data_IF_343612472883
#
_entry.id   IF_343612472883
#
_cell.length_a   1.000
_cell.length_b   1.000
_cell.length_c   1.000
_cell.angle_alpha   90.00
_cell.angle_beta   90.00
_cell.angle_gamma   90.00
#
_symmetry.space_group_name_H-M   'P 1'
#
loop_
_entity.id
_entity.type
_entity.pdbx_description
1 polymer ?
#
# COMPACT_ATOMS: atom_id res chain seq x y z
N UNK A 1 -3.20 130.85 26.03
CA UNK A 1 -2.56 129.80 25.65
C UNK A 1 -2.08 128.42 26.45
N UNK A 2 -2.68 126.88 26.24
CA UNK A 2 -2.91 126.31 26.97
C UNK A 2 -2.00 125.86 28.20
N UNK A 3 -2.10 125.42 28.87
CA UNK A 3 -1.06 125.21 30.01
C UNK A 3 -0.46 123.88 29.95
N UNK A 4 -1.25 123.03 29.09
CA UNK A 4 -0.68 121.52 28.67
C UNK A 4 0.71 121.91 27.25
N UNK A 5 0.76 122.64 26.86
CA UNK A 5 2.04 123.14 25.81
C UNK A 5 2.87 123.36 26.59
N UNK A 6 2.89 124.31 27.11
CA UNK A 6 4.23 124.77 28.19
C UNK A 6 4.56 123.73 29.00
N UNK A 7 3.78 122.62 30.01
CA UNK A 7 4.30 121.82 30.96
C UNK A 7 4.00 120.40 30.27
N UNK A 8 4.16 119.65 28.56
CA UNK A 8 3.79 118.93 28.33
C UNK A 8 4.80 117.41 28.99
N UNK A 9 6.10 117.86 29.24
CA UNK A 9 6.83 116.50 29.94
C UNK A 9 5.83 116.34 31.11
N UNK A 10 4.97 117.41 31.87
CA UNK A 10 4.32 116.84 33.39
C UNK A 10 3.40 116.17 32.92
N UNK A 11 2.44 116.69 31.92
CA UNK A 11 1.34 115.84 31.82
C UNK A 11 1.75 114.56 30.82
N UNK A 12 2.88 114.22 30.05
CA UNK A 12 3.23 113.09 29.50
C UNK A 12 3.46 112.06 30.59
N UNK A 13 4.72 112.69 31.50
CA UNK A 13 4.94 111.41 32.93
C UNK A 13 3.60 111.53 33.67
N UNK A 14 2.56 112.03 34.04
CA UNK A 14 1.26 111.75 34.19
C UNK A 14 0.43 110.70 34.53
N UNK A 15 0.09 110.51 32.66
CA UNK A 15 -0.42 110.29 31.65
C UNK A 15 0.01 108.64 31.52
N UNK A 16 1.20 108.62 31.57
CA UNK A 16 2.29 107.57 31.60
C UNK A 16 1.80 107.09 32.95
N UNK A 17 1.97 107.74 34.11
CA UNK A 17 1.61 106.63 35.32
C UNK A 17 0.31 106.26 35.45
N UNK A 18 -0.40 107.20 35.24
CA UNK A 18 -1.97 106.52 34.61
C UNK A 18 -2.21 105.65 34.12
N UNK A 19 -1.52 104.79 33.07
CA UNK A 19 -1.54 104.15 31.99
C UNK A 19 -0.81 103.22 33.31
N UNK A 20 0.28 103.22 33.73
CA UNK A 20 0.50 101.74 34.27
C UNK A 20 0.20 101.75 35.72
N UNK A 21 -0.28 102.43 36.46
CA UNK A 21 -1.16 101.98 37.55
C UNK A 21 -2.52 101.14 36.64
N UNK A 22 -2.96 101.69 35.43
CA UNK A 22 -4.54 100.92 35.15
C UNK A 22 -3.63 99.46 34.40
N UNK A 23 -2.38 99.10 34.24
CA UNK A 23 -1.96 98.11 33.84
C UNK A 23 -1.79 97.02 35.01
N UNK A 24 -0.95 97.89 35.51
CA UNK A 24 -0.89 97.06 37.35
C UNK A 24 -2.23 96.47 37.75
N UNK A 25 -3.24 97.39 37.82
CA UNK A 25 -4.95 96.97 38.19
C UNK A 25 -5.01 95.56 37.63
N UNK A 26 -4.94 95.94 36.03
CA UNK A 26 -5.34 94.75 36.03
C UNK A 26 -5.02 93.62 35.54
N UNK A 27 -3.30 93.21 35.52
CA UNK A 27 -2.51 92.26 36.31
C UNK A 27 -3.26 91.61 37.72
N UNK A 28 -3.53 92.88 38.18
CA UNK A 28 -3.38 92.00 40.21
C UNK A 28 -4.88 91.50 39.93
N UNK A 29 -5.95 92.19 39.29
CA UNK A 29 -7.42 91.70 38.58
C UNK A 29 -7.59 90.31 38.70
N UNK A 30 -6.53 90.12 37.42
CA UNK A 30 -6.41 88.69 36.83
C UNK A 30 -5.66 87.69 37.38
N UNK A 31 -4.91 87.94 38.54
CA UNK A 31 -4.15 86.99 39.53
C UNK A 31 -4.80 86.02 40.14
N UNK A 32 -6.03 86.61 40.89
CA UNK A 32 -7.02 85.62 41.63
C UNK A 32 -7.78 85.13 40.65
N UNK A 33 -8.11 85.14 39.60
CA UNK A 33 -9.50 84.32 38.80
C UNK A 33 -9.06 83.22 37.83
N UNK A 34 -7.90 82.89 38.15
CA UNK A 34 -7.31 81.69 36.68
C UNK A 34 -7.26 80.18 37.29
N UNK A 35 -7.30 80.43 38.91
CA UNK A 35 -8.24 79.22 39.36
C UNK A 35 -9.61 79.06 39.49
N UNK A 36 -10.59 79.99 38.83
CA UNK A 36 -12.09 79.90 38.73
C UNK A 36 -12.14 79.42 37.13
N UNK A 37 -11.38 79.91 36.40
CA UNK A 37 -11.60 79.82 35.23
C UNK A 37 -11.00 78.27 34.74
N UNK A 38 -10.10 77.72 35.53
CA UNK A 38 -9.96 76.20 35.45
C UNK A 38 -10.82 75.51 35.84
N UNK A 39 -12.00 75.60 36.60
CA UNK A 39 -12.58 74.63 37.66
C UNK A 39 -13.27 73.61 36.35
N UNK A 40 -12.84 72.68 36.36
CA UNK A 40 -13.52 71.13 35.73
C UNK A 40 -13.80 70.73 36.91
N UNK A 41 -15.08 70.93 37.63
CA UNK A 41 -16.09 70.58 38.32
C UNK A 41 -16.12 68.91 38.22
N UNK A 42 -15.43 67.64 38.04
CA UNK A 42 -16.39 66.88 37.84
C UNK A 42 -17.85 66.48 38.78
N UNK A 43 -18.46 65.58 37.84
CA UNK A 43 -19.71 65.77 38.58
C UNK A 43 -19.79 64.84 39.99
N UNK A 44 -19.55 65.12 40.89
CA UNK A 44 -19.75 64.14 42.04
C UNK A 44 -19.24 64.50 43.20
N UNK A 45 -19.79 65.23 44.36
CA UNK A 45 -19.56 65.68 45.70
C UNK A 45 -18.74 64.31 46.50
N UNK A 46 -17.62 64.80 46.36
CA UNK A 46 -16.99 63.95 47.47
C UNK A 46 -17.36 64.04 48.63
N UNK A 47 -17.74 62.96 49.48
CA UNK A 47 -17.66 61.88 50.80
C UNK A 47 -16.18 61.50 50.80
N UNK A 48 -15.73 61.26 51.36
CA UNK A 48 -13.88 60.85 51.44
C UNK A 48 -13.53 59.90 51.25
N UNK A 49 -14.23 59.29 49.27
CA UNK A 49 -13.05 57.57 49.18
C UNK A 49 -12.70 58.21 48.54
N UNK A 50 -11.51 58.05 47.99
CA UNK A 50 -10.33 58.16 46.60
C UNK A 50 -10.75 56.81 46.34
N UNK A 51 -11.67 56.02 46.33
CA UNK A 51 -11.86 54.78 45.19
C UNK A 51 -12.34 55.05 44.10
N UNK A 52 -11.74 54.80 42.96
CA UNK A 52 -11.52 54.52 41.65
C UNK A 52 -12.34 53.76 41.39
N UNK A 53 -13.50 54.38 40.87
CA UNK A 53 -14.85 53.64 40.48
C UNK A 53 -14.35 52.01 39.62
N UNK A 54 -14.29 50.93 40.26
CA UNK A 54 -14.02 49.84 39.92
C UNK A 54 -12.44 49.37 40.07
N UNK A 55 -12.04 49.89 41.07
CA UNK A 55 -10.42 49.43 41.74
C UNK A 55 -10.70 47.96 42.05
N UNK A 56 -11.76 47.74 42.84
CA UNK A 56 -12.03 46.24 43.56
C UNK A 56 -11.85 45.19 42.21
N UNK A 57 -12.14 45.44 41.22
CA UNK A 57 -12.24 44.57 40.26
C UNK A 57 -10.59 44.07 39.61
N UNK A 58 -9.87 45.26 40.43
CA UNK A 58 -8.40 44.87 39.78
C UNK A 58 -7.55 43.54 40.71
N UNK A 59 -7.66 43.43 42.00
CA UNK A 59 -7.36 42.37 42.51
C UNK A 59 -7.99 41.07 42.54
N UNK A 60 -9.45 41.19 41.33
CA UNK A 60 -10.51 40.01 41.66
C UNK A 60 -9.03 39.55 40.07
N UNK A 61 -9.14 40.29 39.27
CA UNK A 61 -8.98 40.28 38.16
C UNK A 61 -7.44 39.58 37.97
N UNK A 62 -6.19 39.88 38.88
CA UNK A 62 -5.13 39.95 39.61
C UNK A 62 -5.08 37.96 40.08
N UNK A 63 -6.15 37.93 40.94
CA UNK A 63 -6.61 36.54 41.73
C UNK A 63 -6.89 36.04 40.21
N UNK A 64 -7.60 36.28 39.46
CA UNK A 64 -8.33 35.45 38.46
C UNK A 64 -7.22 34.81 37.36
N UNK A 65 -6.43 35.92 37.22
CA UNK A 65 -4.88 35.57 36.48
C UNK A 65 -4.08 34.58 36.48
N UNK A 66 -3.50 34.57 38.13
CA UNK A 66 -3.28 33.90 38.68
C UNK A 66 -3.82 32.58 39.17
N UNK A 67 -4.75 32.15 39.50
CA UNK A 67 -4.90 30.93 39.34
C UNK A 67 -5.16 29.91 38.40
N UNK A 68 -4.35 28.73 39.07
CA UNK A 68 -3.95 27.45 38.15
C UNK A 68 -5.47 26.94 37.65
N UNK A 69 -5.65 27.10 36.55
CA UNK A 69 -7.06 26.56 35.83
C UNK A 69 -6.73 25.19 35.47
N UNK A 70 -6.59 23.92 36.43
CA UNK A 70 -6.42 22.35 35.74
C UNK A 70 -7.61 22.40 34.89
N UNK A 71 -7.75 21.86 34.15
CA UNK A 71 -8.37 21.47 32.82
C UNK A 71 -8.82 20.02 33.12
N UNK A 72 -10.09 19.63 33.80
CA UNK A 72 -9.96 18.16 34.28
C UNK A 72 -11.04 17.38 32.85
N UNK A 73 -10.56 16.62 31.95
CA UNK A 73 -10.63 16.26 30.70
C UNK A 73 -12.48 15.51 31.42
N UNK A 74 -13.42 15.65 30.67
CA UNK A 74 -15.05 15.30 30.98
C UNK A 74 -14.96 14.08 30.25
N UNK A 75 -15.67 13.28 31.02
CA UNK A 75 -15.88 11.64 30.35
C UNK A 75 -17.10 11.69 29.97
N UNK A 76 -17.09 10.87 29.31
CA UNK A 76 -18.40 10.23 28.60
C UNK A 76 -19.12 9.22 29.93
N UNK A 77 -20.65 8.86 29.50
CA UNK A 77 -20.86 7.69 30.29
C UNK A 77 -20.77 6.51 30.18
N UNK A 78 -19.94 6.25 29.15
CA UNK A 78 -18.82 4.71 29.02
C UNK A 78 -17.01 5.44 29.31
N UNK A 79 -17.32 6.27 30.20
CA UNK A 79 -15.90 6.19 30.81
C UNK A 79 -14.61 7.08 29.48
N UNK A 80 -15.23 7.33 28.61
CA UNK A 80 -14.55 7.75 27.77
C UNK A 80 -14.06 9.31 27.94
N UNK A 81 -12.80 9.74 27.99
CA UNK A 81 -11.97 11.25 27.97
C UNK A 81 -12.99 11.79 26.72
N UNK A 82 -13.08 12.92 26.23
CA UNK A 82 -13.83 13.63 25.48
C UNK A 82 -12.71 15.00 25.48
N UNK A 83 -11.89 15.08 24.46
CA UNK A 83 -11.40 16.50 23.99
C UNK A 83 -12.37 17.01 23.79
N UNK A 84 -11.96 18.90 24.50
CA UNK A 84 -12.49 20.12 24.31
C UNK A 84 -12.37 20.45 22.91
N UNK A 85 -10.67 20.18 22.35
CA UNK A 85 -10.11 21.09 21.12
C UNK A 85 -10.60 20.16 19.97
N UNK A 86 -10.59 18.89 20.18
CA UNK A 86 -11.09 18.05 19.03
C UNK A 86 -11.83 17.42 18.91
N UNK A 87 -12.71 17.54 18.11
CA UNK A 87 -13.74 16.98 17.65
C UNK A 87 -13.99 15.55 17.18
N UNK A 88 -14.57 14.39 17.88
CA UNK A 88 -14.30 13.01 17.88
C UNK A 88 -15.07 12.48 16.36
N UNK A 89 -14.68 11.76 15.55
CA UNK A 89 -15.43 11.12 14.71
C UNK A 89 -16.69 10.29 15.21
N UNK A 90 -18.16 10.49 15.11
CA UNK A 90 -18.86 9.05 14.98
C UNK A 90 -19.38 8.90 13.86
N UNK A 91 -19.46 7.76 13.75
CA UNK A 91 -19.52 6.83 12.52
C UNK A 91 -21.23 6.77 12.60
N UNK A 92 -22.17 6.51 11.34
CA UNK A 92 -23.41 6.56 11.38
C UNK A 92 -23.54 5.35 10.28
N UNK A 93 -24.02 3.77 10.36
CA UNK A 93 -24.71 2.89 9.32
C UNK A 93 -25.68 3.42 8.57
N UNK A 94 -25.42 3.72 6.97
CA UNK A 94 -26.35 4.30 6.04
C UNK A 94 -28.20 3.29 6.27
N UNK A 95 -27.97 2.39 6.75
CA UNK A 95 -29.45 1.75 7.06
C UNK A 95 -29.92 2.26 8.53
N UNK A 96 -29.16 2.72 9.01
CA UNK A 96 -29.68 3.33 10.42
C UNK A 96 -29.10 4.62 11.18
N UNK A 97 -29.19 5.69 9.97
CA UNK A 97 -28.86 7.06 10.18
C UNK A 97 -28.93 8.08 11.13
N UNK A 98 -29.98 6.71 12.29
CA UNK A 98 -30.16 7.72 13.36
C UNK A 98 -29.23 7.31 14.75
N UNK A 99 -28.63 6.05 14.66
CA UNK A 99 -27.79 5.17 15.51
C UNK A 99 -26.27 5.67 15.35
N UNK A 100 -25.89 6.69 16.06
CA UNK A 100 -24.36 7.11 15.55
C UNK A 100 -23.92 5.73 16.69
N UNK A 101 -22.43 5.55 16.14
CA UNK A 101 -21.52 4.21 16.29
C UNK A 101 -20.28 5.29 16.76
N UNK A 102 -20.22 5.14 18.28
CA UNK A 102 -18.39 5.98 18.49
C UNK A 102 -17.80 4.34 18.25
N UNK A 103 -16.64 5.07 17.46
CA UNK A 103 -15.19 3.91 17.27
C UNK A 103 -14.83 3.57 18.64
N UNK A 104 -14.76 3.98 19.88
CA UNK A 104 -14.05 3.60 20.98
C UNK A 104 -14.55 2.32 21.54
N UNK A 105 -16.22 2.68 21.70
CA UNK A 105 -17.37 1.87 22.43
C UNK A 105 -18.41 0.80 21.73
N UNK A 106 -18.37 1.30 20.85
CA UNK A 106 -19.51 0.71 19.79
C UNK A 106 -19.06 -0.22 19.15
N UNK A 107 -19.72 -1.11 18.23
CA UNK A 107 -20.13 -2.24 17.13
C UNK A 107 -19.02 -1.34 16.24
N UNK A 108 -18.51 -2.71 15.39
CA UNK A 108 -17.62 -2.49 14.19
C UNK A 108 -17.96 -1.38 13.29
N UNK A 109 -17.69 -0.64 12.88
CA UNK A 109 -17.96 0.15 11.71
C UNK A 109 -17.64 -0.80 10.20
N UNK A 110 -16.84 -1.72 10.25
CA UNK A 110 -16.28 -2.54 9.11
C UNK A 110 -16.23 -3.84 9.84
N UNK A 111 -16.87 -4.72 10.36
CA UNK A 111 -16.83 -6.17 10.68
C UNK A 111 -16.36 -7.00 9.31
N UNK A 112 -15.43 -7.76 9.46
CA UNK A 112 -14.89 -8.27 11.19
C UNK A 112 -13.58 -7.10 11.81
N UNK A 113 -13.10 -5.93 10.80
CA UNK A 113 -12.27 -5.42 11.44
C UNK A 113 -12.76 -4.60 12.57
N UNK A 114 -11.97 -4.85 13.64
CA UNK A 114 -12.49 -4.20 14.65
C UNK A 114 -12.19 -2.20 14.91
N UNK A 115 -12.84 -1.56 15.30
CA UNK A 115 -12.63 -0.28 15.68
C UNK A 115 -11.05 0.57 16.32
N UNK A 116 -10.77 -0.32 17.19
CA UNK A 116 -9.24 -0.29 17.85
C UNK A 116 -8.19 -0.27 16.87
N UNK A 117 -8.77 -1.46 16.11
CA UNK A 117 -7.66 -1.69 14.74
C UNK A 117 -7.55 -0.05 13.66
N UNK A 118 -8.42 -0.09 13.42
CA UNK A 118 -8.60 1.53 12.51
C UNK A 118 -7.69 2.99 13.08
N UNK A 119 -7.94 2.78 14.84
CA UNK A 119 -7.65 4.28 15.51
C UNK A 119 -6.19 3.57 15.69
N UNK A 120 -6.02 2.72 16.31
CA UNK A 120 -4.55 2.59 16.17
C UNK A 120 -3.45 2.46 15.42
N UNK A 121 -4.10 2.04 14.02
CA UNK A 121 -2.96 2.10 12.58
C UNK A 121 -3.78 3.81 12.03
N UNK A 122 -4.17 4.45 12.81
CA UNK A 122 -4.95 5.78 12.17
C UNK A 122 -5.30 5.94 10.94
N UNK A 123 -5.88 5.13 10.33
CA UNK A 123 -6.90 5.00 9.86
C UNK A 123 -8.12 5.61 9.29
N UNK A 124 -8.62 6.16 8.41
CA UNK A 124 -10.38 6.29 8.44
C UNK A 124 -11.20 5.33 7.87
N UNK A 125 -12.40 4.85 8.73
CA UNK A 125 -12.94 3.17 8.50
C UNK A 125 -14.49 4.37 7.73
N UNK A 126 -13.93 5.79 7.53
CA UNK A 126 -15.63 6.53 7.22
C UNK A 126 -16.24 6.00 5.74
N UNK A 127 -15.50 5.71 4.70
CA UNK A 127 -15.78 5.29 3.34
C UNK A 127 -16.08 3.82 3.29
N UNK A 128 -17.07 3.58 2.72
CA UNK A 128 -17.76 2.19 2.74
C UNK A 128 -16.43 1.52 1.80
N UNK A 129 -15.65 1.45 1.10
CA UNK A 129 -14.55 0.72 0.85
C UNK A 129 -13.16 0.65 1.99
N UNK A 130 -13.66 1.46 2.96
CA UNK A 130 -12.07 1.38 3.89
C UNK A 130 -11.20 0.08 3.86
N UNK A 131 -12.13 -0.93 4.22
CA UNK A 131 -11.62 -2.69 4.12
C UNK A 131 -10.70 -3.18 2.82
N UNK A 132 -11.04 -2.38 1.58
CA UNK A 132 -10.28 -2.65 0.28
C UNK A 132 -9.45 -1.77 -0.06
N UNK A 133 -9.07 -0.70 0.83
CA UNK A 133 -8.05 0.42 0.37
C UNK A 133 -6.85 -0.07 1.18
N UNK A 134 -5.91 0.16 0.31
CA UNK A 134 -4.42 0.07 0.13
C UNK A 134 -3.70 1.36 0.75
N UNK A 135 -3.54 1.76 1.82
CA UNK A 135 -2.88 3.29 1.94
C UNK A 135 -1.42 2.95 1.85
N UNK A 136 -0.44 1.97 1.83
CA UNK A 136 0.81 1.95 1.69
C UNK A 136 1.10 1.44 -0.02
N UNK A 137 0.41 1.18 -0.44
CA UNK A 137 0.55 0.75 -2.06
C UNK A 137 1.14 -0.60 -2.20
N UNK A 138 1.18 -1.33 -1.23
CA UNK A 138 1.59 -2.51 -1.41
C UNK A 138 1.02 -3.66 -2.27
N UNK A 139 0.13 -3.44 -1.94
CA UNK A 139 -0.87 -4.43 -2.90
C UNK A 139 -2.04 -5.31 -1.97
N UNK A 140 -1.79 -4.87 -0.22
CA UNK A 140 -2.58 -5.21 0.17
C UNK A 140 -3.58 -4.61 0.91
N UNK A 141 -5.06 -5.21 1.14
CA UNK A 141 -5.91 -3.96 1.63
C UNK A 141 -5.81 -4.40 3.40
N UNK A 142 -6.05 -3.52 4.06
CA UNK A 142 -6.79 -3.39 5.05
C UNK A 142 -7.66 -4.25 5.24
N UNK A 143 -8.39 -5.33 4.95
CA UNK A 143 -8.83 -6.62 5.32
C UNK A 143 -8.00 -7.63 5.35
N UNK A 144 -7.04 -7.96 4.36
CA UNK A 144 -5.98 -8.94 3.91
C UNK A 144 -5.30 -8.67 5.39
N UNK A 145 -4.69 -7.14 5.45
CA UNK A 145 -3.62 -7.10 6.47
C UNK A 145 -4.11 -7.08 8.07
N UNK A 146 -5.36 -6.85 8.12
CA UNK A 146 -5.69 -7.30 9.45
C UNK A 146 -6.06 -8.69 9.81
N UNK A 147 -6.65 -9.27 8.83
CA UNK A 147 -6.01 -10.86 9.69
C UNK A 147 -4.32 -11.30 9.37
N UNK A 148 -3.70 -11.10 8.54
CA UNK A 148 -2.15 -11.17 8.66
C UNK A 148 -1.51 -10.65 9.79
N UNK A 149 -2.22 -9.76 11.16
CA UNK A 149 -1.74 -8.99 11.96
C UNK A 149 -0.41 -8.47 11.24
N UNK A 150 -0.77 -7.59 10.30
CA UNK A 150 0.65 -6.34 9.84
C UNK A 150 0.20 -5.07 9.85
N UNK A 151 0.73 -4.77 9.05
CA UNK A 151 0.89 -3.05 9.57
C UNK A 151 0.59 -1.93 8.25
N UNK A 152 -0.86 -1.45 8.25
CA UNK A 152 -1.33 -1.25 7.09
C UNK A 152 -0.95 0.13 6.41
N UNK A 153 0.42 0.55 7.43
CA UNK A 153 0.63 2.10 6.56
C UNK A 153 2.38 1.83 6.45
N UNK A 154 2.95 0.62 6.66
CA UNK A 154 4.79 0.20 6.26
C UNK A 154 4.41 -1.14 4.80
N UNK A 155 4.94 -0.41 4.15
CA UNK A 155 5.02 -1.47 3.14
C UNK A 155 5.99 -2.36 3.17
N UNK A 156 6.61 -2.29 4.51
CA UNK A 156 7.47 -3.97 4.13
C UNK A 156 6.85 -4.68 5.45
N UNK A 157 5.56 -4.28 5.57
CA UNK A 157 5.23 -5.07 6.94
C UNK A 157 4.02 -5.97 5.77
N UNK A 158 4.11 -6.97 5.30
CA UNK A 158 3.08 -6.96 3.98
C UNK A 158 2.56 -8.31 4.39
N UNK A 159 1.78 -9.30 4.11
CA UNK A 159 1.30 -10.49 4.63
C UNK A 159 2.02 -11.42 3.53
N UNK A 160 2.07 -12.89 3.25
CA UNK A 160 2.60 -13.56 2.32
C UNK A 160 2.33 -13.15 0.62
N UNK A 161 3.54 -12.76 0.34
CA UNK A 161 3.08 -12.59 -1.36
C UNK A 161 2.45 -13.59 -2.10
N UNK A 162 2.40 -14.95 -1.56
CA UNK A 162 1.83 -15.75 -2.18
C UNK A 162 0.45 -15.59 -2.80
N UNK A 163 -0.30 -14.85 -1.36
CA UNK A 163 -1.42 -14.83 -1.65
C UNK A 163 -2.28 -13.68 -2.74
N UNK A 164 -1.01 -12.78 -3.13
CA UNK A 164 -1.53 -12.09 -4.24
C UNK A 164 -0.66 -13.00 -5.26
N UNK A 165 -0.14 -13.89 -6.04
CA UNK A 165 0.05 -14.74 -7.01
C UNK A 165 -1.33 -15.03 -7.74
N UNK A 166 -1.04 -14.43 -8.76
CA UNK A 166 -2.25 -14.65 -9.84
C UNK A 166 -1.53 -15.35 -10.78
N UNK A 167 -2.47 -17.07 -11.68
CA UNK A 167 -2.26 -17.83 -12.45
C UNK A 167 -2.94 -16.92 -13.77
N UNK A 168 -2.25 -16.63 -14.83
CA UNK A 168 -3.12 -15.81 -15.71
C UNK A 168 -2.98 -16.98 -16.84
N UNK A 169 -1.90 -18.22 -17.15
CA UNK A 169 -2.40 -18.52 -18.66
C UNK A 169 -1.47 -19.85 -18.48
N UNK A 170 -1.39 -21.01 -19.45
CA UNK A 170 0.01 -21.70 -19.38
C UNK A 170 0.81 -21.29 -20.81
N UNK A 171 1.74 -21.59 -20.63
CA UNK A 171 2.51 -22.26 -22.14
C UNK A 171 3.04 -23.18 -22.48
N UNK A 172 2.54 -24.17 -22.04
CA UNK A 172 2.97 -25.71 -22.07
C UNK A 172 2.68 -25.80 -24.04
N UNK A 173 4.36 -26.95 -23.93
CA UNK A 173 4.55 -27.32 -25.42
C UNK A 173 4.03 -28.64 -24.98
N UNK A 174 3.48 -29.31 -25.85
CA UNK A 174 3.00 -30.93 -25.87
C UNK A 174 4.37 -31.59 -26.92
N UNK A 175 4.72 -32.72 -26.64
CA UNK A 175 5.79 -33.57 -27.40
C UNK A 175 6.06 -35.06 -27.04
N UNK A 176 6.22 -35.52 -28.56
CA UNK A 176 6.34 -37.03 -28.35
C UNK A 176 7.66 -37.68 -29.14
N UNK A 177 8.66 -38.17 -28.53
CA UNK A 177 9.20 -39.12 -29.12
C UNK A 177 8.88 -40.27 -29.29
N UNK A 178 9.39 -40.77 -30.36
CA UNK A 178 9.44 -41.70 -31.35
C UNK A 178 10.30 -42.21 -31.93
N UNK A 179 10.43 -43.95 -31.26
CA UNK A 179 11.52 -44.42 -32.17
C UNK A 179 11.00 -44.87 -33.13
N UNK A 180 12.19 -45.27 -33.64
CA UNK A 180 12.31 -45.68 -35.46
C UNK A 180 12.92 -47.03 -35.59
N UNK A 181 13.64 -46.49 -36.69
CA UNK A 181 14.15 -48.14 -36.96
C UNK A 181 14.94 -48.93 -35.98
N UNK A 182 15.22 -50.22 -35.62
CA UNK A 182 15.89 -50.98 -34.70
C UNK A 182 17.18 -51.38 -35.61
N UNK A 183 18.24 -51.60 -35.45
CA UNK A 183 19.65 -51.78 -36.10
C UNK A 183 19.93 -53.30 -35.83
N UNK A 184 18.70 -54.10 -34.99
CA UNK A 184 19.22 -55.82 -34.37
C UNK A 184 19.81 -55.62 -32.84
N UNK A 185 20.86 -54.80 -32.72
CA UNK A 185 21.90 -54.80 -31.76
C UNK A 185 21.54 -53.66 -30.53
N UNK A 186 20.39 -53.10 -30.52
CA UNK A 186 19.82 -52.69 -29.35
C UNK A 186 19.86 -51.62 -29.67
N UNK A 187 20.25 -50.57 -30.87
CA UNK A 187 20.15 -49.39 -31.00
C UNK A 187 18.65 -48.71 -31.95
N UNK A 188 18.33 -47.60 -31.69
CA UNK A 188 17.27 -47.02 -32.60
C UNK A 188 17.16 -45.81 -33.05
N UNK A 189 16.92 -45.25 -34.25
CA UNK A 189 16.63 -43.84 -34.66
C UNK A 189 15.65 -43.08 -33.94
N UNK A 190 16.13 -41.84 -33.25
CA UNK A 190 14.78 -41.32 -32.41
C UNK A 190 14.32 -39.98 -33.76
N UNK A 191 12.86 -39.82 -33.35
CA UNK A 191 12.38 -38.50 -33.77
C UNK A 191 11.43 -37.95 -32.88
N UNK A 192 11.74 -36.41 -32.72
CA UNK A 192 11.51 -35.74 -31.77
C UNK A 192 10.26 -34.63 -32.57
N UNK A 193 9.04 -34.42 -31.91
CA UNK A 193 7.65 -33.69 -32.27
C UNK A 193 7.20 -33.02 -31.43
N UNK A 194 6.95 -31.65 -31.43
CA UNK A 194 6.32 -30.63 -30.56
C UNK A 194 4.90 -30.05 -31.01
N UNK A 195 3.97 -29.47 -30.54
CA UNK A 195 2.89 -28.65 -30.21
C UNK A 195 3.57 -27.79 -31.60
N UNK A 196 4.62 -26.99 -31.83
CA UNK A 196 5.01 -25.89 -32.67
C UNK A 196 5.17 -26.46 -33.80
N UNK A 197 5.34 -27.72 -34.49
CA UNK A 197 5.05 -27.99 -35.79
C UNK A 197 4.47 -29.29 -36.31
N UNK A 198 3.58 -29.45 -37.29
CA UNK A 198 2.88 -30.60 -37.82
C UNK A 198 3.97 -31.50 -38.14
N UNK A 199 5.73 -31.30 -38.41
CA UNK A 199 6.69 -32.52 -38.31
C UNK A 199 7.61 -32.18 -37.72
N UNK A 200 8.50 -33.12 -37.54
CA UNK A 200 9.50 -34.00 -36.85
C UNK A 200 10.21 -32.57 -36.54
N UNK A 201 10.61 -31.91 -35.41
CA UNK A 201 11.75 -31.08 -35.30
C UNK A 201 12.98 -31.19 -35.34
N UNK A 202 13.61 -32.38 -34.43
CA UNK A 202 14.04 -32.91 -34.71
C UNK A 202 14.65 -34.66 -34.71
N UNK A 203 16.03 -34.92 -35.10
CA UNK A 203 15.84 -36.32 -35.76
C UNK A 203 17.48 -36.43 -35.00
N UNK A 204 17.81 -37.53 -34.68
CA UNK A 204 19.24 -38.22 -34.52
C UNK A 204 19.81 -37.74 -36.38
N UNK A 205 21.14 -37.70 -36.28
CA UNK A 205 21.87 -37.19 -37.72
C UNK A 205 21.81 -38.45 -38.33
N UNK A 206 22.04 -38.29 -39.68
CA UNK A 206 21.25 -39.65 -40.99
C UNK A 206 22.46 -40.53 -40.39
N UNK A 207 21.44 -42.15 -40.40
CA UNK A 207 21.97 -43.22 -39.99
C UNK A 207 22.81 -43.14 -38.61
N UNK A 208 22.38 -42.20 -37.87
CA UNK A 208 22.78 -42.21 -36.49
C UNK A 208 21.64 -42.79 -35.71
N UNK A 209 22.04 -43.88 -34.80
CA UNK A 209 20.69 -44.40 -33.75
C UNK A 209 21.79 -44.71 -32.66
N UNK A 210 21.02 -44.22 -31.00
CA UNK A 210 20.63 -44.22 -30.04
C UNK A 210 20.61 -45.57 -29.13
N UNK A 211 22.04 -45.77 -28.95
CA UNK A 211 22.11 -47.01 -28.06
C UNK A 211 22.12 -46.70 -26.31
N UNK A 212 21.44 -47.96 -25.66
CA UNK A 212 21.42 -48.05 -24.05
C UNK A 212 22.67 -46.99 -23.48
N UNK A 213 22.17 -46.16 -23.09
CA UNK A 213 23.49 -44.88 -22.32
C UNK A 213 23.61 -43.69 -23.56
N UNK A 214 22.94 -43.57 -24.57
CA UNK A 214 23.68 -42.75 -25.07
C UNK A 214 22.46 -41.44 -24.65
N UNK A 215 23.20 -40.34 -25.32
CA UNK A 215 22.03 -38.81 -25.12
C UNK A 215 21.74 -38.88 -26.28
N UNK A 216 20.56 -38.06 -26.82
CA UNK A 216 19.95 -37.97 -27.85
C UNK A 216 20.01 -36.46 -28.30
N UNK A 217 20.09 -36.66 -29.67
CA UNK A 217 19.73 -34.66 -30.31
C UNK A 217 20.85 -34.34 -29.78
N UNK A 218 21.54 -33.49 -30.98
CA UNK A 218 22.63 -32.50 -31.02
C UNK A 218 22.37 -31.14 -31.12
N UNK A 219 21.14 -30.74 -31.47
CA UNK A 219 20.18 -29.61 -31.96
C UNK A 219 19.02 -29.46 -31.01
N UNK A 220 18.97 -27.85 -30.88
CA UNK A 220 17.39 -27.95 -30.44
C UNK A 220 16.19 -28.01 -31.80
N UNK A 221 15.27 -28.52 -31.33
CA UNK A 221 14.73 -28.42 -29.69
C UNK A 221 15.31 -29.86 -29.17
N UNK A 222 15.56 -30.08 -27.53
CA UNK A 222 15.60 -30.91 -27.03
C UNK A 222 16.95 -31.49 -27.19
N UNK A 223 18.24 -30.74 -27.57
CA UNK A 223 19.15 -31.09 -27.78
C UNK A 223 19.87 -31.72 -26.53
N UNK A 224 20.55 -32.83 -26.48
CA UNK A 224 21.08 -33.06 -25.23
C UNK A 224 20.24 -33.57 -23.70
N UNK A 225 19.04 -33.45 -24.41
CA UNK A 225 17.77 -33.80 -23.46
C UNK A 225 17.75 -35.07 -22.87
N UNK A 226 17.38 -36.04 -24.15
CA UNK A 226 16.87 -37.45 -23.26
C UNK A 226 17.92 -38.51 -23.64
N UNK A 227 17.65 -39.74 -22.95
CA UNK A 227 19.25 -40.62 -22.44
C UNK A 227 18.31 -41.83 -22.81
N UNK A 228 18.78 -42.31 -23.90
CA UNK A 228 17.76 -43.92 -23.83
C UNK A 228 18.87 -44.91 -22.50
N UNK A 229 18.06 -45.71 -21.96
CA UNK A 229 18.21 -46.62 -20.90
C UNK A 229 18.25 -48.13 -21.35
N UNK A 230 17.46 -48.44 -21.59
CA UNK A 230 16.69 -50.09 -22.83
C UNK A 230 15.94 -50.11 -23.70
N UNK A 231 15.87 -51.11 -24.09
CA UNK A 231 14.54 -51.75 -24.72
C UNK A 231 13.58 -53.19 -24.28
N UNK A 232 12.60 -53.26 -24.37
CA UNK A 232 11.92 -54.76 -23.57
C UNK A 232 11.30 -55.07 -24.83
N UNK A 233 10.82 -56.10 -25.70
CA UNK A 233 9.80 -57.12 -26.20
C UNK A 233 8.62 -57.28 -25.38
N UNK A 234 7.48 -56.98 -25.90
CA UNK A 234 5.94 -57.23 -24.75
C UNK A 234 5.47 -57.38 -25.92
N UNK A 235 4.74 -58.99 -25.93
CA UNK A 235 3.69 -59.57 -26.90
C UNK A 235 2.38 -58.58 -25.79
N UNK A 236 1.67 -58.25 -27.00
CA UNK A 236 0.40 -57.50 -26.42
C UNK A 236 -0.56 -57.88 -27.71
N UNK A 237 -1.73 -58.28 -26.84
CA UNK A 237 -3.07 -58.60 -27.81
C UNK A 237 -3.89 -57.51 -28.06
N UNK A 238 -3.78 -56.87 -29.18
CA UNK A 238 -4.74 -56.06 -30.10
C UNK A 238 -6.40 -55.96 -29.20
N UNK A 239 -6.82 -55.38 -28.55
CA UNK A 239 -8.46 -55.11 -28.64
C UNK A 239 -9.72 -55.44 -29.18
N UNK A 240 -8.87 -54.79 -30.08
CA UNK A 240 -9.80 -54.72 -31.65
C UNK A 240 -9.89 -55.85 -32.32
N UNK A 241 -8.41 -56.27 -32.59
CA UNK A 241 -8.57 -57.63 -33.53
C UNK A 241 -8.45 -58.84 -32.54
N UNK A 242 -8.04 -58.90 -31.37
CA UNK A 242 -7.40 -60.52 -30.95
C UNK A 242 -6.25 -60.19 -31.42
N UNK A 243 -5.34 -60.00 -32.18
CA UNK A 243 -4.11 -60.08 -32.68
C UNK A 243 -3.11 -59.95 -31.72
N UNK A 244 -1.92 -61.05 -31.35
CA UNK A 244 -0.97 -61.21 -30.70
C UNK A 244 0.03 -60.11 -31.50
N UNK A 245 0.53 -59.03 -30.88
CA UNK A 245 1.76 -58.17 -31.61
C UNK A 245 2.54 -58.30 -31.05
N UNK A 246 4.14 -58.77 -30.96
CA UNK A 246 5.31 -58.03 -30.04
C UNK A 246 5.16 -56.71 -30.48
N UNK A 247 5.37 -55.87 -29.63
CA UNK A 247 5.85 -54.45 -29.57
C UNK A 247 7.04 -54.21 -29.03
N UNK A 248 8.37 -53.84 -28.49
CA UNK A 248 8.82 -53.44 -28.52
C UNK A 248 9.05 -51.89 -27.70
N UNK A 249 8.97 -51.84 -26.22
CA UNK A 249 9.12 -50.75 -25.23
C UNK A 249 10.48 -50.27 -25.12
N UNK A 250 10.67 -49.09 -25.36
CA UNK A 250 12.04 -48.21 -25.25
C UNK A 250 11.68 -46.92 -24.37
N UNK A 251 13.23 -47.31 -23.21
CA UNK A 251 13.01 -46.94 -21.75
C UNK A 251 13.88 -45.92 -22.26
N UNK A 252 13.45 -44.42 -21.66
CA UNK A 252 14.10 -42.83 -22.10
C UNK A 252 14.15 -42.01 -20.99
N UNK A 253 15.29 -41.61 -20.11
CA UNK A 253 15.16 -40.82 -19.25
C UNK A 253 15.51 -39.51 -19.86
N UNK A 254 14.75 -38.54 -18.93
CA UNK A 254 14.81 -37.09 -19.11
C UNK A 254 15.72 -36.39 -18.44
N UNK A 255 16.80 -35.62 -18.68
CA UNK A 255 17.96 -35.17 -18.52
C UNK A 255 17.63 -33.32 -18.26
N UNK A 256 16.64 -33.25 -18.62
CA UNK A 256 16.06 -31.33 -18.36
C UNK A 256 16.12 -30.96 -16.83
N UNK A 257 16.72 -30.15 -16.48
CA UNK A 257 16.77 -30.45 -14.88
C UNK A 257 15.61 -30.32 -14.08
N UNK A 258 14.56 -29.81 -14.08
CA UNK A 258 13.27 -29.78 -13.75
C UNK A 258 12.49 -31.22 -13.83
N UNK A 259 13.22 -32.46 -14.82
CA UNK A 259 12.38 -33.49 -14.95
C UNK A 259 14.07 -34.60 -14.82
N UNK A 260 14.39 -34.41 -14.25
CA UNK A 260 15.83 -35.32 -14.25
C UNK A 260 15.57 -36.49 -13.65
N UNK A 261 15.83 -37.78 -14.35
CA UNK A 261 14.82 -38.80 -13.58
C UNK A 261 13.75 -39.67 -13.95
N UNK A 262 13.19 -38.52 -14.71
CA UNK A 262 11.69 -39.31 -15.57
C UNK A 262 12.07 -40.05 -16.42
N UNK A 263 11.65 -41.17 -15.48
CA UNK A 263 11.60 -42.53 -16.93
C UNK A 263 10.38 -42.63 -17.86
N UNK A 264 10.67 -42.47 -19.26
CA UNK A 264 9.54 -42.65 -20.11
C UNK A 264 9.38 -43.84 -21.32
N UNK A 265 8.67 -44.80 -21.02
CA UNK A 265 8.33 -46.03 -21.50
C UNK A 265 7.72 -45.88 -23.03
N UNK A 266 8.24 -46.11 -23.92
CA UNK A 266 7.54 -45.41 -25.46
C UNK A 266 7.67 -46.48 -26.38
N UNK A 267 6.74 -46.95 -26.89
CA UNK A 267 6.57 -48.39 -27.55
C UNK A 267 7.18 -47.82 -29.09
N UNK A 268 7.84 -48.51 -29.84
CA UNK A 268 7.85 -49.08 -31.15
C UNK A 268 6.51 -48.87 -31.76
N UNK A 269 6.57 -48.29 -33.15
CA UNK A 269 5.02 -48.14 -34.28
C UNK A 269 4.02 -47.80 -33.70
N UNK A 270 3.69 -46.67 -32.97
CA UNK A 270 2.97 -46.21 -32.45
C UNK A 270 1.80 -45.25 -33.42
N UNK A 271 0.67 -46.35 -33.87
CA UNK A 271 -0.92 -45.78 -34.57
C UNK A 271 -1.05 -44.61 -34.61
N UNK A 272 -1.43 -43.74 -35.23
CA UNK A 272 -1.57 -42.13 -35.44
C UNK A 272 -2.50 -41.89 -34.40
N UNK A 273 -3.36 -42.63 -34.19
CA UNK A 273 -5.00 -42.43 -33.10
C UNK A 273 -4.24 -42.64 -31.99
N UNK A 274 -3.27 -43.55 -31.34
CA UNK A 274 -2.41 -44.02 -30.21
C UNK A 274 -1.59 -43.19 -29.78
N UNK A 275 -1.12 -41.74 -30.65
CA UNK A 275 -0.10 -40.52 -30.35
C UNK A 275 -0.62 -40.04 -29.19
N UNK A 276 -1.69 -39.32 -29.22
CA UNK A 276 -2.35 -38.63 -27.84
C UNK A 276 -2.04 -39.33 -26.70
N UNK A 277 -1.56 -40.87 -26.72
CA UNK A 277 -1.61 -41.58 -25.17
C UNK A 277 -0.07 -41.20 -25.00
N UNK A 278 0.82 -40.83 -25.72
CA UNK A 278 2.30 -41.37 -25.41
C UNK A 278 2.74 -39.45 -25.47
N UNK A 279 1.81 -38.42 -25.79
CA UNK A 279 2.12 -37.05 -25.57
C UNK A 279 2.55 -36.61 -23.95
N UNK A 280 3.80 -35.78 -23.71
CA UNK A 280 4.02 -35.73 -22.82
C UNK A 280 4.02 -33.93 -23.02
N UNK A 281 4.07 -33.48 -21.55
CA UNK A 281 4.25 -31.79 -21.74
C UNK A 281 5.19 -31.28 -20.84
N UNK A 282 5.55 -30.50 -22.01
CA UNK A 282 6.86 -29.18 -20.83
C UNK A 282 5.77 -28.46 -20.40
N UNK A 283 5.23 -28.48 -19.15
CA UNK A 283 4.39 -27.27 -18.64
C UNK A 283 4.93 -26.18 -17.90
N UNK A 284 4.52 -24.88 -18.12
CA UNK A 284 5.27 -23.53 -17.99
C UNK A 284 4.17 -22.63 -17.64
N UNK A 285 3.96 -22.18 -16.54
CA UNK A 285 3.01 -21.24 -15.75
C UNK A 285 3.02 -19.93 -16.32
N UNK A 286 2.42 -19.10 -16.40
CA UNK A 286 2.82 -17.38 -16.76
C UNK A 286 1.79 -16.99 -15.49
N UNK A 287 2.49 -16.46 -14.69
CA UNK A 287 2.35 -15.49 -13.60
C UNK A 287 2.41 -14.23 -12.63
N UNK A 288 1.53 -13.30 -12.41
CA UNK A 288 1.64 -12.31 -12.53
C UNK A 288 1.83 -11.91 -10.38
N UNK A 289 2.44 -11.18 -10.06
CA UNK A 289 2.63 -11.03 -8.64
C UNK A 289 1.78 -9.42 -8.17
N UNK A 290 0.62 -9.29 -7.90
CA UNK A 290 -0.46 -8.19 -7.84
C UNK A 290 0.02 -7.78 -6.49
N UNK A 291 0.71 -7.51 -5.96
CA UNK A 291 1.86 -6.62 -5.01
C UNK A 291 3.12 -5.85 -5.30
N UNK A 292 3.17 -5.37 -4.17
CA UNK A 292 4.92 -4.26 -4.71
C UNK A 292 4.98 -3.69 -5.75
N UNK A 293 3.95 -2.92 -6.23
CA UNK A 293 3.80 -2.37 -8.02
C UNK A 293 4.13 -3.49 -9.39
N UNK A 294 4.07 -4.66 -8.81
CA UNK A 294 4.66 -5.46 -10.01
C UNK A 294 3.52 -5.82 -10.70
N UNK A 295 2.10 -5.61 -10.45
CA UNK A 295 1.08 -6.00 -11.48
C UNK A 295 1.08 -5.61 -12.71
N UNK A 296 0.33 -7.06 -13.27
CA UNK A 296 0.41 -7.04 -14.60
C UNK A 296 2.32 -7.41 -15.42
N UNK A 297 3.44 -7.45 -14.51
CA UNK A 297 4.53 -8.13 -14.68
C UNK A 297 4.13 -9.80 -14.73
N UNK A 298 4.21 -10.28 -15.98
CA UNK A 298 4.32 -11.40 -16.64
C UNK A 298 5.46 -12.09 -16.27
N UNK A 299 5.45 -13.45 -15.21
CA UNK A 299 7.18 -14.51 -15.16
C UNK A 299 6.53 -15.32 -15.59
N UNK A 300 7.36 -16.01 -16.49
CA UNK A 300 7.54 -17.58 -16.79
C UNK A 300 8.10 -18.74 -15.82
N UNK A 301 7.24 -19.48 -15.42
CA UNK A 301 7.48 -20.62 -14.46
C UNK A 301 7.62 -22.12 -14.89
N UNK A 302 8.52 -22.71 -14.97
CA UNK A 302 8.85 -23.89 -15.13
C UNK A 302 8.11 -25.03 -14.41
N UNK A 303 7.46 -26.15 -14.58
CA UNK A 303 6.93 -27.07 -13.48
C UNK A 303 7.75 -28.13 -13.18
N UNK A 304 8.23 -28.18 -11.85
CA UNK A 304 9.21 -28.47 -10.92
C UNK A 304 10.58 -27.56 -10.95
N UNK A 305 10.11 -26.44 -10.91
CA UNK A 305 11.35 -25.58 -10.53
C UNK A 305 10.51 -24.78 -9.32
N UNK A 306 12.09 -24.01 -8.83
CA UNK A 306 11.62 -23.24 -7.45
C UNK A 306 11.66 -21.91 -7.76
N UNK A 307 10.83 -21.16 -7.40
CA UNK A 307 11.50 -19.12 -7.42
C UNK A 307 10.76 -18.68 -6.68
N UNK A 308 10.96 -17.64 -6.78
CA UNK A 308 10.67 -16.02 -5.60
C UNK A 308 9.46 -15.55 -5.56
N UNK A 309 9.31 -14.70 -5.05
CA UNK A 309 8.29 -13.72 -4.55
C UNK A 309 8.87 -12.65 -3.85
N UNK A 310 9.24 -11.49 -4.64
CA UNK A 310 8.59 -10.90 -5.96
C UNK A 310 9.80 -12.01 -6.80
N UNK A 311 9.49 -11.95 -7.89
CA UNK A 311 10.40 -12.84 -8.98
C UNK A 311 11.80 -12.44 -8.96
N UNK A 312 11.96 -11.04 -8.91
CA UNK A 312 13.64 -11.14 -8.57
C UNK A 312 13.63 -11.26 -8.14
N UNK A 313 13.38 -11.79 -6.41
CA UNK A 313 14.16 -12.34 -4.98
C UNK A 313 15.27 -13.35 -5.75
N UNK A 314 16.58 -13.31 -5.00
CA UNK A 314 17.44 -14.53 -5.22
C UNK A 314 16.74 -15.55 -4.27
N UNK A 315 16.43 -15.51 -2.86
CA UNK A 315 15.49 -16.70 -2.32
C UNK A 315 14.22 -16.96 -3.45
N UNK A 316 14.45 -18.70 -3.25
CA UNK A 316 13.80 -19.13 -4.04
C UNK A 316 12.73 -20.35 -3.44
N UNK A 317 12.11 -19.64 -2.06
CA UNK A 317 11.41 -20.52 -1.41
C UNK A 317 10.48 -21.24 -2.02
N UNK A 318 9.84 -21.30 -2.95
CA UNK A 318 8.85 -21.54 -3.63
C UNK A 318 8.37 -22.65 -4.66
N UNK A 319 8.11 -23.72 -4.51
CA UNK A 319 8.14 -24.74 -5.90
C UNK A 319 6.99 -25.25 -6.27
N UNK A 320 7.01 -24.79 -7.87
CA UNK A 320 5.90 -24.96 -8.82
C UNK A 320 5.83 -26.74 -9.27
N UNK A 321 4.81 -27.34 -8.57
CA UNK A 321 4.91 -28.73 -8.30
C UNK A 321 4.08 -29.22 -9.64
N UNK A 322 2.75 -28.72 -10.14
CA UNK A 322 2.33 -29.16 -11.31
C UNK A 322 1.46 -27.73 -11.81
N UNK A 323 1.54 -28.27 -13.38
CA UNK A 323 0.81 -27.04 -14.45
C UNK A 323 -0.19 -27.43 -15.05
N UNK A 324 -1.42 -27.52 -14.88
CA UNK A 324 -2.75 -28.23 -15.77
C UNK A 324 -3.38 -26.54 -16.76
N UNK A 325 -4.09 -26.50 -17.18
CA UNK A 325 -4.40 -25.55 -18.13
C UNK A 325 -5.46 -24.70 -16.90
N UNK A 326 -6.27 -25.32 -16.34
CA UNK A 326 -7.28 -24.46 -15.12
C UNK A 326 -6.42 -24.10 -13.58
N UNK A 327 -5.53 -24.82 -13.43
CA UNK A 327 -4.78 -24.42 -12.36
C UNK A 327 -3.51 -25.23 -12.33
N UNK A 328 -2.49 -24.51 -11.05
CA UNK A 328 -1.35 -24.53 -10.61
C UNK A 328 -1.26 -24.95 -9.17
N UNK A 329 -0.34 -25.82 -8.59
CA UNK A 329 0.20 -26.26 -7.47
C UNK A 329 1.39 -25.83 -6.94
N UNK A 330 1.47 -24.92 -6.24
CA UNK A 330 2.37 -24.51 -5.30
C UNK A 330 2.98 -25.13 -4.13
#
# INVERSE_FOLDING_TARGET
MSWISQNYEKAAVGGAVVVAAGLAFLGWSKVGQVEVDFNISPPGGHGGGTAVAGAEAIPRTESSLTTKRVWTQAKTETDRAVDLFTGIPLFVKKSEPTKAVDPSTGDPVHPPIPNSWWLENRLDPGFGDSPQRDPDADGFSNLEEHLAKTNPNDEKSHPSLIAKLKYVTDESISWLLQPGFYDGNGAFAFKYFDSRSLTSKNSLAAGAMAKPGDIMFEKEPAAGRFKMLSSERRSEENPSTHAVQERTYVKVEDLKPNKKGKVYEIPTQIPDGNKPKFYQYDRKAVLSLEALGESGKLEKVEENTRFGLPFSSAKKDYLLKSVTPEKIEV
#
